data_IF_964292985026
#
_entry.id   IF_964292985026
#
_cell.length_a   1.000
_cell.length_b   1.000
_cell.length_c   1.000
_cell.angle_alpha   90.00
_cell.angle_beta   90.00
_cell.angle_gamma   90.00
#
_symmetry.space_group_name_H-M   'P 1'
#
loop_
_entity.id
_entity.type
_entity.pdbx_description
1 polymer ?
#
# COMPACT_ATOMS: atom_id res chain seq x y z
N UNK A 1 5.91 -5.34 49.23
CA UNK A 1 7.16 -4.36 48.55
C UNK A 1 6.39 -3.17 48.09
N UNK A 2 7.52 -2.31 49.75
CA UNK A 2 6.69 -0.87 49.43
C UNK A 2 8.34 -0.62 48.52
N UNK A 3 8.55 -1.17 48.24
CA UNK A 3 10.09 -0.16 47.05
C UNK A 3 9.68 0.12 45.71
N UNK A 4 8.44 -0.68 45.48
CA UNK A 4 7.89 0.02 43.88
C UNK A 4 7.57 1.42 44.09
N UNK A 5 7.04 1.93 45.37
CA UNK A 5 6.53 3.05 45.72
C UNK A 5 7.18 3.90 45.73
N UNK A 6 8.25 3.15 46.69
CA UNK A 6 9.56 4.85 46.90
C UNK A 6 10.47 4.74 45.71
N UNK A 7 10.31 4.22 44.85
CA UNK A 7 10.79 4.53 43.25
C UNK A 7 9.76 4.84 42.24
N UNK A 8 7.92 5.71 42.99
CA UNK A 8 7.25 6.29 42.17
C UNK A 8 6.74 5.22 41.47
N UNK A 9 6.66 3.73 41.02
CA UNK A 9 6.15 3.08 40.03
C UNK A 9 5.14 2.22 40.52
N UNK A 10 4.05 1.52 39.51
CA UNK A 10 3.05 0.66 40.14
C UNK A 10 3.82 -0.53 39.57
N UNK A 11 3.81 -1.31 40.70
CA UNK A 11 4.39 -2.99 40.68
C UNK A 11 3.55 -3.65 39.42
N UNK A 12 2.13 -3.41 39.64
CA UNK A 12 1.44 -4.02 38.33
C UNK A 12 1.95 -3.86 36.82
N UNK A 13 2.17 -2.37 36.64
CA UNK A 13 2.74 -1.82 35.63
C UNK A 13 4.25 -2.55 35.03
N UNK A 14 5.11 -2.87 35.98
CA UNK A 14 6.56 -3.45 35.97
C UNK A 14 6.06 -4.67 35.63
N UNK A 15 5.48 -5.58 36.06
CA UNK A 15 5.42 -7.05 36.13
C UNK A 15 4.73 -7.48 34.88
N UNK A 16 3.36 -6.45 34.64
CA UNK A 16 2.77 -6.53 33.12
C UNK A 16 3.76 -6.44 32.12
N UNK A 17 4.37 -5.77 31.80
CA UNK A 17 5.52 -5.12 31.02
C UNK A 17 6.89 -6.26 30.91
N UNK A 18 7.12 -6.86 32.29
CA UNK A 18 8.38 -7.67 32.30
C UNK A 18 8.01 -9.43 32.33
N UNK A 19 6.50 -9.39 32.55
CA UNK A 19 6.61 -10.73 33.19
C UNK A 19 6.68 -12.33 32.50
N UNK A 20 7.17 -11.83 30.97
CA UNK A 20 8.03 -13.11 30.26
C UNK A 20 9.23 -13.34 30.87
N UNK A 21 9.92 -12.11 31.23
CA UNK A 21 11.26 -12.13 31.93
C UNK A 21 11.16 -12.80 32.92
N UNK A 22 10.57 -11.80 33.78
CA UNK A 22 10.36 -12.06 35.02
C UNK A 22 10.40 -14.00 35.28
N UNK A 23 9.12 -14.64 34.46
CA UNK A 23 9.40 -15.49 34.73
C UNK A 23 9.92 -16.80 34.28
N UNK A 24 10.72 -16.28 33.85
CA UNK A 24 12.24 -16.91 33.46
C UNK A 24 13.44 -16.67 34.18
N UNK A 25 13.73 -16.10 34.84
CA UNK A 25 14.64 -16.02 36.13
C UNK A 25 14.47 -16.59 36.83
N UNK A 26 16.17 -16.83 37.05
CA UNK A 26 16.27 -17.96 38.48
C UNK A 26 15.86 -17.11 39.29
N UNK A 27 16.27 -16.06 39.65
CA UNK A 27 15.74 -15.31 41.05
C UNK A 27 14.83 -14.03 40.91
N UNK A 28 13.69 -14.30 40.71
CA UNK A 28 12.85 -13.06 40.26
C UNK A 28 12.41 -12.06 41.31
N UNK A 29 12.94 -12.28 43.04
CA UNK A 29 12.38 -10.98 43.40
C UNK A 29 13.69 -9.86 43.24
N UNK A 30 14.96 -10.78 42.72
CA UNK A 30 16.29 -9.67 42.77
C UNK A 30 16.41 -9.42 41.08
N UNK A 31 15.32 -9.55 40.34
CA UNK A 31 15.12 -9.02 38.98
C UNK A 31 14.24 -8.05 38.98
N UNK A 32 12.94 -8.35 39.89
CA UNK A 32 12.61 -7.37 39.92
C UNK A 32 13.25 -5.97 40.87
N UNK A 33 13.78 -6.19 41.88
CA UNK A 33 14.28 -5.11 42.27
C UNK A 33 15.26 -4.34 41.47
N UNK A 34 15.68 -5.11 40.54
CA UNK A 34 16.73 -4.14 39.58
C UNK A 34 16.13 -3.45 38.94
N UNK A 35 14.45 -4.01 38.43
CA UNK A 35 13.61 -3.13 37.16
C UNK A 35 13.20 -2.25 38.42
N UNK A 36 12.71 -2.17 39.96
CA UNK A 36 11.90 -1.07 40.16
C UNK A 36 13.13 -0.02 39.98
N UNK A 37 14.64 0.15 40.53
CA UNK A 37 15.67 0.81 40.37
C UNK A 37 16.39 1.41 38.95
N UNK A 38 15.68 0.75 37.74
CA UNK A 38 15.87 1.13 36.80
C UNK A 38 14.89 2.62 36.09
N UNK A 39 15.73 3.49 35.34
CA UNK A 39 15.12 4.67 35.25
C UNK A 39 13.95 4.36 34.08
N UNK A 40 13.42 3.50 33.58
CA UNK A 40 12.43 2.84 32.82
C UNK A 40 10.63 3.20 33.34
N UNK A 41 10.40 3.99 32.24
CA UNK A 41 9.07 4.26 32.74
C UNK A 41 7.67 3.29 32.52
N UNK A 42 7.56 2.22 33.56
CA UNK A 42 6.55 0.93 32.68
C UNK A 42 4.99 1.20 32.28
N UNK A 43 4.79 2.13 32.98
CA UNK A 43 3.74 2.86 32.94
C UNK A 43 3.09 2.99 31.72
N UNK A 44 4.30 3.89 30.86
CA UNK A 44 4.18 4.37 29.92
C UNK A 44 4.52 3.66 28.62
N UNK A 45 5.45 2.71 28.90
CA UNK A 45 5.49 1.05 27.83
C UNK A 45 4.20 0.19 27.84
N UNK A 46 3.54 0.57 28.61
CA UNK A 46 2.34 -0.53 28.34
C UNK A 46 1.40 0.36 27.86
N UNK A 47 1.10 1.48 27.91
CA UNK A 47 0.03 2.71 27.27
C UNK A 47 0.35 2.29 25.98
N UNK A 48 1.76 2.98 25.08
CA UNK A 48 2.29 2.63 23.96
C UNK A 48 1.93 1.10 23.30
N UNK A 49 2.20 0.13 24.48
CA UNK A 49 1.80 -1.27 24.16
C UNK A 49 -0.10 -1.32 23.61
N UNK A 50 -0.63 -0.82 24.09
CA UNK A 50 -1.87 -1.50 24.36
C UNK A 50 -2.52 -0.27 23.31
N UNK A 51 -1.95 1.04 22.64
CA UNK A 51 -2.22 1.68 22.33
C UNK A 51 -2.06 1.66 20.38
N UNK A 52 -0.78 0.84 20.37
CA UNK A 52 -0.23 0.02 19.65
C UNK A 52 -1.27 -1.20 18.91
N UNK A 53 -1.57 -2.24 19.88
CA UNK A 53 -2.60 -2.94 19.94
C UNK A 53 -4.14 -2.72 19.53
N UNK A 54 -4.35 -1.56 19.86
CA UNK A 54 -5.74 -1.02 19.29
C UNK A 54 -5.54 -0.78 18.09
N UNK A 55 -4.80 -0.21 17.71
CA UNK A 55 -4.56 0.24 16.08
C UNK A 55 -4.29 -1.18 15.65
N UNK A 56 -3.79 -2.10 15.30
CA UNK A 56 -3.86 -3.15 15.02
C UNK A 56 -4.87 -3.97 14.98
N UNK A 57 -5.90 -4.12 16.05
CA UNK A 57 -7.28 -4.50 16.14
C UNK A 57 -8.03 -3.68 15.13
N UNK A 58 -7.96 -2.17 15.38
CA UNK A 58 -8.72 -1.30 14.77
C UNK A 58 -8.54 -1.64 12.89
N UNK A 59 -7.43 -2.06 12.73
CA UNK A 59 -7.10 -2.13 11.19
C UNK A 59 -7.65 -3.08 10.86
N UNK A 60 -7.75 -4.26 11.36
CA UNK A 60 -7.81 -5.99 11.63
C UNK A 60 -9.48 -6.14 11.25
N UNK A 61 -10.29 -5.13 12.47
CA UNK A 61 -11.58 -5.07 12.02
C UNK A 61 -11.71 -4.22 11.15
N UNK A 62 -11.42 -3.38 10.00
CA UNK A 62 -11.47 -2.73 9.32
C UNK A 62 -11.41 -3.52 7.87
N UNK A 63 -10.20 -4.59 7.73
CA UNK A 63 -10.29 -5.71 6.91
C UNK A 63 -11.66 -6.62 6.72
N UNK A 64 -11.64 -6.83 8.29
CA UNK A 64 -12.89 -8.17 8.46
C UNK A 64 -14.17 -7.50 7.79
N UNK A 65 -14.19 -6.00 8.29
CA UNK A 65 -15.57 -5.61 7.36
C UNK A 65 -15.24 -5.53 5.82
N UNK A 66 -14.69 -4.93 5.77
CA UNK A 66 -14.31 -4.74 4.07
C UNK A 66 -14.52 -6.32 3.16
N UNK A 67 -14.17 -7.15 3.78
CA UNK A 67 -14.39 -8.70 3.44
C UNK A 67 -15.71 -9.04 3.48
N UNK A 68 -16.57 -8.73 4.10
CA UNK A 68 -17.82 -8.84 4.14
C UNK A 68 -18.93 -8.17 3.13
N UNK A 69 -18.41 -7.08 3.15
CA UNK A 69 -18.87 -6.22 1.94
C UNK A 69 -18.85 -6.68 0.63
N UNK A 70 -17.39 -7.44 0.34
CA UNK A 70 -16.59 -7.54 -1.06
C UNK A 70 -17.61 -8.68 -1.43
N UNK A 71 -17.73 -9.93 -0.05
CA UNK A 71 -18.44 -11.14 -0.22
C UNK A 71 -20.04 -10.77 -0.63
N UNK A 72 -20.56 -9.60 -0.03
CA UNK A 72 -21.54 -9.49 -0.54
C UNK A 72 -21.99 -8.81 -1.42
N UNK A 73 -20.76 -8.36 -2.29
CA UNK A 73 -20.81 -7.37 -3.46
C UNK A 73 -20.46 -8.12 -5.17
N UNK A 74 -20.20 -9.41 -4.22
CA UNK A 74 -19.43 -10.66 -5.73
C UNK A 74 -21.08 -10.75 -6.49
N UNK A 75 -20.87 -10.63 -8.16
CA UNK A 75 -21.57 -11.27 -9.06
C UNK A 75 -22.28 -10.02 -9.01
N UNK A 76 -21.94 -8.37 -8.80
CA UNK A 76 -22.66 -7.20 -8.62
C UNK A 76 -21.36 -6.62 -9.72
N UNK A 77 -21.96 -5.58 -10.32
CA UNK A 77 -21.17 -4.73 -11.28
C UNK A 77 -21.64 -3.11 -10.76
N UNK A 78 -20.67 -2.38 -10.63
CA UNK A 78 -20.74 -1.20 -10.07
C UNK A 78 -19.82 -0.15 -11.06
N UNK A 79 -20.26 1.41 -10.98
CA UNK A 79 -19.91 2.26 -12.08
C UNK A 79 -19.77 3.02 -11.29
N UNK A 80 -18.75 3.91 -11.07
CA UNK A 80 -18.31 5.85 -10.65
C UNK A 80 -19.30 6.62 -10.78
N UNK A 81 -19.44 7.35 -10.34
CA UNK A 81 -20.22 8.74 -10.21
C UNK A 81 -20.57 9.02 -11.84
N UNK A 82 -18.99 9.26 -12.94
CA UNK A 82 -18.64 9.88 -13.99
C UNK A 82 -19.05 9.04 -15.27
N UNK A 83 -19.87 7.79 -14.82
CA UNK A 83 -19.63 6.70 -16.02
C UNK A 83 -18.92 6.27 -16.58
N UNK A 84 -17.37 6.62 -16.36
CA UNK A 84 -16.73 6.50 -16.54
C UNK A 84 -15.70 5.08 -16.85
N UNK A 85 -15.99 4.61 -15.73
CA UNK A 85 -15.11 3.47 -14.73
C UNK A 85 -16.29 2.27 -14.72
N UNK A 86 -15.70 0.90 -15.13
CA UNK A 86 -16.73 0.02 -14.15
C UNK A 86 -15.77 -0.83 -13.30
N UNK A 87 -16.37 -1.50 -11.82
CA UNK A 87 -15.97 -2.00 -11.21
C UNK A 87 -16.42 -3.18 -10.73
N UNK A 88 -16.11 -4.62 -10.98
CA UNK A 88 -16.22 -5.69 -11.02
C UNK A 88 -15.55 -6.97 -10.02
N UNK A 89 -15.89 -7.59 -8.90
CA UNK A 89 -15.63 -7.69 -7.93
C UNK A 89 -15.67 -9.41 -8.77
N UNK A 90 -14.05 -9.94 -8.74
CA UNK A 90 -14.15 -11.55 -9.12
C UNK A 90 -14.54 -12.68 -7.99
N UNK A 91 -15.21 -13.80 -8.41
CA UNK A 91 -15.62 -14.92 -7.62
C UNK A 91 -15.15 -15.55 -6.86
N UNK A 92 -13.64 -15.00 -6.47
CA UNK A 92 -13.02 -15.20 -5.37
C UNK A 92 -12.90 -14.32 -4.41
N UNK A 93 -13.23 -13.23 -4.39
CA UNK A 93 -13.57 -11.85 -3.92
C UNK A 93 -11.85 -11.09 -3.69
N UNK A 94 -10.97 -11.83 -4.32
CA UNK A 94 -9.71 -11.60 -4.36
C UNK A 94 -9.10 -10.17 -5.11
N UNK A 95 -9.47 -9.94 -6.54
CA UNK A 95 -9.45 -9.35 -7.94
C UNK A 95 -10.70 -8.37 -7.49
N UNK A 96 -10.32 -6.87 -7.58
CA UNK A 96 -11.25 -5.96 -8.10
C UNK A 96 -10.75 -5.88 -9.85
N UNK A 97 -11.34 -6.25 -11.13
CA UNK A 97 -11.31 -5.55 -12.24
C UNK A 97 -11.72 -4.84 -12.34
N UNK A 98 -11.22 -3.57 -12.79
CA UNK A 98 -11.92 -1.69 -13.67
C UNK A 98 -11.59 -1.97 -14.65
N UNK A 99 -12.68 -1.70 -15.71
CA UNK A 99 -12.60 -1.31 -17.15
C UNK A 99 -13.06 0.22 -17.43
N UNK A 100 -12.34 0.41 -17.97
CA UNK A 100 -12.28 2.37 -18.82
C UNK A 100 -13.47 1.17 -19.57
N UNK A 101 -14.60 1.68 -20.02
CA UNK A 101 -15.85 2.08 -20.26
C UNK A 101 -15.67 2.04 -21.97
N UNK A 102 -14.60 3.28 -21.86
CA UNK A 102 -14.83 3.76 -23.17
C UNK A 102 -13.33 3.59 -23.90
N UNK A 103 -12.50 2.31 -23.37
CA UNK A 103 -11.88 1.40 -23.78
C UNK A 103 -11.67 -0.21 -23.97
N UNK A 104 -12.57 -0.56 -23.16
CA UNK A 104 -12.76 -1.65 -22.51
C UNK A 104 -11.87 -2.71 -22.06
N UNK A 105 -10.75 -1.71 -21.73
CA UNK A 105 -9.42 -2.36 -21.28
C UNK A 105 -9.84 -2.67 -20.18
N UNK A 106 -9.44 -4.54 -19.43
CA UNK A 106 -9.73 -4.37 -18.38
C UNK A 106 -8.43 -4.30 -17.61
N UNK A 107 -8.01 -4.06 -16.12
CA UNK A 107 -7.31 -3.47 -15.41
C UNK A 107 -7.51 -4.00 -13.90
N UNK A 108 -6.74 -4.81 -13.33
CA UNK A 108 -7.02 -5.60 -12.10
C UNK A 108 -6.02 -4.79 -11.05
N UNK A 109 -6.90 -4.43 -10.34
CA UNK A 109 -5.93 -3.67 -8.76
C UNK A 109 -5.42 -5.06 -8.42
N UNK A 110 -4.24 -5.08 -8.03
CA UNK A 110 -2.51 -5.37 -6.40
C UNK A 110 -3.06 -4.60 -5.44
N UNK A 111 -3.29 -5.19 -4.38
CA UNK A 111 -2.83 -4.63 -2.96
C UNK A 111 -4.21 -4.60 -2.34
N UNK A 112 -4.29 -3.96 -1.20
CA UNK A 112 -4.88 -3.75 -0.40
C UNK A 112 -6.53 -2.56 -0.70
N UNK A 113 -6.99 -2.96 -2.22
CA UNK A 113 -8.32 -2.73 -2.58
C UNK A 113 -9.79 -2.54 -1.99
N UNK A 114 -9.82 -3.80 -1.21
CA UNK A 114 -10.95 -3.76 -0.57
C UNK A 114 -11.55 -3.37 0.18
N UNK A 115 -10.91 -2.45 1.17
CA UNK A 115 -11.18 -1.44 2.30
C UNK A 115 -11.56 -0.17 1.83
N UNK A 116 -10.53 0.80 0.54
CA UNK A 116 -11.23 1.26 -0.34
C UNK A 116 -12.21 1.16 -1.29
N UNK A 117 -12.84 0.29 -1.78
CA UNK A 117 -13.90 -0.55 -2.17
C UNK A 117 -15.14 -0.14 -1.75
N UNK A 118 -15.37 -0.55 0.34
CA UNK A 118 -15.66 -0.68 1.15
C UNK A 118 -16.05 1.13 1.24
N UNK A 119 -14.99 1.88 1.19
CA UNK A 119 -14.85 3.12 1.65
C UNK A 119 -15.67 3.73 0.45
N UNK A 120 -15.61 3.42 -1.06
CA UNK A 120 -16.04 4.16 -1.87
C UNK A 120 -17.59 3.69 -2.40
N UNK A 121 -17.90 2.34 -1.53
CA UNK A 121 -19.79 1.69 -1.69
C UNK A 121 -20.73 2.69 -0.77
N UNK A 122 -19.81 2.85 0.42
CA UNK A 122 -20.32 3.80 1.93
C UNK A 122 -20.63 5.44 1.76
N UNK A 123 -19.55 6.43 0.92
CA UNK A 123 -19.60 7.25 0.26
C UNK A 123 -20.39 7.49 -0.78
N UNK A 124 -20.90 6.83 -1.54
CA UNK A 124 -22.21 6.80 -2.40
C UNK A 124 -20.68 6.64 -4.00
N UNK A 125 -19.53 6.98 -3.65
CA UNK A 125 -19.25 7.35 -5.25
C UNK A 125 -19.55 5.88 -6.04
N UNK A 126 -19.41 4.76 -5.78
CA UNK A 126 -19.67 3.50 -6.52
C UNK A 126 -21.00 3.56 -6.64
N UNK A 127 -22.14 2.96 -7.58
CA UNK A 127 -23.29 2.61 -7.60
C UNK A 127 -23.19 1.26 -8.35
N UNK A 128 -24.03 0.46 -7.79
CA UNK A 128 -24.74 -1.02 -8.58
C UNK A 128 -25.43 -0.55 -9.94
N UNK A 129 -24.78 -1.03 -10.68
CA UNK A 129 -25.80 -1.44 -12.12
C UNK A 129 -26.27 -2.33 -12.47
N UNK A 130 -27.87 -2.09 -13.36
CA UNK A 130 -27.87 -3.65 -13.91
C UNK A 130 -27.07 -4.01 -15.43
N UNK A 131 -27.26 -4.86 -15.82
CA UNK A 131 -26.60 -4.91 -17.67
C UNK A 131 -27.15 -3.69 -18.26
N UNK A 132 -28.29 -3.98 -18.74
CA UNK A 132 -29.08 -2.83 -19.54
C UNK A 132 -28.79 -1.44 -19.24
N UNK A 133 -28.00 -0.95 -18.10
CA UNK A 133 -28.13 0.62 -17.76
C UNK A 133 -26.55 0.55 -17.91
N UNK A 134 -25.35 -1.02 -17.94
CA UNK A 134 -24.53 -0.67 -18.32
C UNK A 134 -23.56 -0.64 -19.60
N UNK A 135 -24.33 -1.71 -20.43
CA UNK A 135 -24.58 -1.00 -22.36
C UNK A 135 -24.71 0.15 -22.25
N UNK A 136 -26.06 0.85 -22.05
CA UNK A 136 -26.03 2.07 -22.39
C UNK A 136 -25.02 3.26 -21.64
N UNK A 137 -24.29 3.19 -20.81
CA UNK A 137 -23.00 3.35 -20.51
C UNK A 137 -21.91 4.02 -21.05
N UNK A 138 -21.75 1.85 -21.86
CA UNK A 138 -20.60 2.41 -22.44
C UNK A 138 -20.94 2.94 -24.07
N UNK A 139 -22.09 2.78 -24.61
CA UNK A 139 -21.91 3.52 -25.36
C UNK A 139 -22.12 4.86 -25.55
N UNK A 140 -22.69 5.19 -24.37
CA UNK A 140 -21.96 7.06 -24.09
C UNK A 140 -21.05 7.18 -23.80
N UNK A 141 -20.29 6.66 -23.34
CA UNK A 141 -18.74 6.45 -23.11
C UNK A 141 -17.87 6.19 -24.06
N UNK A 142 -18.06 5.45 -25.24
CA UNK A 142 -17.49 5.72 -26.48
C UNK A 142 -17.78 6.89 -27.70
N UNK A 143 -19.22 7.43 -27.45
CA UNK A 143 -19.55 8.59 -28.21
C UNK A 143 -18.84 9.28 -28.02
N UNK A 144 -18.70 9.93 -26.68
CA UNK A 144 -17.91 10.74 -26.15
C UNK A 144 -16.61 10.65 -26.13
N UNK A 145 -15.77 9.30 -26.18
CA UNK A 145 -14.31 9.45 -26.65
C UNK A 145 -14.16 9.78 -28.04
N UNK A 146 -15.20 9.74 -29.02
CA UNK A 146 -15.29 9.84 -30.65
C UNK A 146 -15.65 11.44 -30.62
N UNK A 147 -16.30 11.80 -29.70
CA UNK A 147 -16.70 13.45 -30.10
C UNK A 147 -14.98 13.85 -29.78
N UNK A 148 -14.87 13.80 -28.48
CA UNK A 148 -13.54 13.91 -28.04
C UNK A 148 -12.10 14.32 -28.66
N UNK A 149 -11.84 13.13 -29.89
CA UNK A 149 -11.11 12.93 -31.13
C UNK A 149 -11.00 13.79 -31.91
N UNK A 150 -12.47 13.73 -32.75
CA UNK A 150 -12.87 15.05 -33.46
C UNK A 150 -12.60 16.39 -32.80
N UNK A 151 -12.84 16.76 -32.03
CA UNK A 151 -12.38 18.17 -31.72
C UNK A 151 -11.01 18.43 -31.53
N UNK A 152 -10.21 16.86 -30.94
CA UNK A 152 -8.80 17.07 -31.02
C UNK A 152 -8.01 17.63 -32.30
N UNK A 153 -8.64 16.74 -33.39
CA UNK A 153 -8.28 16.46 -34.93
C UNK A 153 -8.59 17.70 -35.61
N UNK A 154 -9.66 18.72 -35.10
CA UNK A 154 -10.13 19.93 -35.69
C UNK A 154 -9.20 21.02 -34.97
N UNK A 155 -9.05 20.69 -33.88
CA UNK A 155 -7.65 21.77 -33.23
C UNK A 155 -6.66 21.53 -33.95
N UNK A 156 -5.86 20.43 -34.14
CA UNK A 156 -4.81 20.46 -34.57
C UNK A 156 -4.17 20.39 -36.47
N UNK A 157 -5.63 20.84 -36.94
CA UNK A 157 -5.33 21.14 -38.08
C UNK A 157 -6.00 22.72 -38.33
N UNK A 158 -5.98 23.41 -37.21
CA UNK A 158 -5.52 25.05 -37.24
C UNK A 158 -4.43 25.19 -36.99
N UNK A 159 -3.94 24.67 -35.90
CA UNK A 159 -2.31 24.82 -35.76
C UNK A 159 -1.23 24.67 -36.33
N UNK A 160 -1.11 24.85 -37.65
CA UNK A 160 -0.14 24.32 -38.41
C UNK A 160 1.25 25.18 -38.52
N UNK A 161 1.76 25.08 -37.08
CA UNK A 161 3.27 25.73 -36.57
C UNK A 161 3.75 23.89 -36.56
N UNK A 162 5.15 24.21 -37.20
CA UNK A 162 6.08 23.19 -36.84
C UNK A 162 6.80 22.79 -35.64
N UNK A 163 6.16 21.37 -35.35
CA UNK A 163 6.88 20.75 -34.18
C UNK A 163 7.82 21.51 -33.31
N UNK A 164 7.40 22.13 -32.18
CA UNK A 164 8.34 22.47 -31.16
C UNK A 164 8.05 21.31 -30.23
N UNK A 165 9.16 20.48 -30.43
CA UNK A 165 8.90 19.58 -28.77
C UNK A 165 9.08 20.00 -27.61
N UNK A 166 8.10 20.44 -26.94
CA UNK A 166 7.13 20.70 -25.83
C UNK A 166 7.68 19.46 -25.31
N UNK A 167 8.40 18.93 -24.26
CA UNK A 167 8.43 17.27 -23.83
C UNK A 167 7.59 17.62 -22.51
N UNK A 168 6.14 17.29 -22.90
CA UNK A 168 5.40 17.52 -21.76
C UNK A 168 5.67 16.03 -20.78
N UNK A 169 6.07 16.31 -19.79
CA UNK A 169 5.97 15.54 -18.52
C UNK A 169 4.86 14.82 -18.32
N UNK A 170 4.52 13.48 -19.00
CA UNK A 170 3.32 12.72 -18.29
C UNK A 170 3.44 12.42 -17.05
N UNK A 171 2.76 13.46 -16.45
CA UNK A 171 2.15 13.23 -15.38
C UNK A 171 0.84 12.27 -15.42
N UNK A 172 1.90 10.67 -15.55
CA UNK A 172 1.15 9.78 -15.09
C UNK A 172 0.40 10.04 -13.94
N UNK A 173 -0.72 10.20 -14.44
CA UNK A 173 -1.90 10.41 -13.36
C UNK A 173 -2.25 8.79 -12.62
N UNK A 174 -1.61 7.81 -12.10
CA UNK A 174 -1.44 6.97 -10.80
C UNK A 174 -2.57 7.71 -10.29
N UNK A 175 -3.42 7.72 -9.73
CA UNK A 175 -3.86 8.23 -8.17
C UNK A 175 -2.99 7.28 -7.46
N UNK A 176 -2.15 7.62 -6.75
CA UNK A 176 -1.15 7.65 -5.68
C UNK A 176 -2.03 8.49 -4.44
N UNK A 177 -2.68 7.36 -3.97
CA UNK A 177 -3.70 7.85 -2.52
C UNK A 177 -2.81 7.83 -1.19
N UNK A 178 -2.23 9.25 -1.22
CA UNK A 178 -0.98 9.39 -0.17
C UNK A 178 -1.90 10.77 0.68
N UNK A 179 -1.76 10.57 1.84
CA UNK A 179 -2.22 11.43 3.34
C UNK A 179 -1.58 12.67 2.77
N UNK A 180 -1.88 13.52 3.63
CA UNK A 180 -1.90 15.32 3.74
C UNK A 180 -0.45 15.34 4.60
N UNK A 181 0.49 15.95 4.65
CA UNK A 181 1.50 16.84 5.63
C UNK A 181 2.32 18.13 4.47
N UNK A 182 1.88 18.89 4.52
CA UNK A 182 2.41 20.25 5.06
C UNK A 182 3.16 20.21 6.62
N UNK A 183 4.47 20.61 6.43
CA UNK A 183 5.20 21.94 5.79
C UNK A 183 7.24 21.32 6.10
N UNK A 184 7.94 22.32 4.97
CA UNK A 184 8.23 23.62 5.06
C UNK A 184 9.51 23.65 3.80
N UNK A 185 9.87 24.67 3.86
CA UNK A 185 10.03 24.94 2.62
C UNK A 185 11.50 25.73 2.84
N UNK A 186 12.05 25.88 1.67
CA UNK A 186 13.45 26.77 1.60
C UNK A 186 14.84 25.39 1.33
N UNK A 187 15.37 25.97 0.70
CA UNK A 187 15.94 26.92 -0.22
C UNK A 187 16.90 26.09 -1.60
N UNK A 188 16.87 27.42 -2.09
CA UNK A 188 18.04 27.68 -3.40
C UNK A 188 18.94 26.94 -4.82
N UNK A 189 18.49 27.44 -6.11
CA UNK A 189 19.56 26.84 -6.89
C UNK A 189 20.68 26.87 -6.42
N UNK A 190 21.62 26.02 -6.78
CA UNK A 190 23.07 25.82 -7.17
C UNK A 190 23.42 25.21 -8.36
N UNK A 191 22.80 25.44 -10.00
CA UNK A 191 23.23 24.39 -10.98
C UNK A 191 24.85 25.43 -10.96
N UNK A 192 26.02 24.37 -11.18
CA UNK A 192 27.22 24.73 -11.57
C UNK A 192 27.70 23.31 -12.41
N UNK A 193 28.11 23.55 -12.90
CA UNK A 193 29.01 22.27 -14.07
C UNK A 193 30.13 21.81 -14.14
N UNK A 194 30.30 20.37 -13.54
CA UNK A 194 32.08 20.19 -13.79
C UNK A 194 31.35 18.21 -14.52
N UNK A 195 31.70 18.03 -15.62
CA UNK A 195 31.78 17.05 -16.42
C UNK A 195 33.26 16.16 -15.97
N UNK A 196 33.39 15.59 -15.46
CA UNK A 196 34.48 14.36 -15.37
C UNK A 196 34.06 13.09 -15.52
N UNK A 197 34.67 13.10 -16.84
CA UNK A 197 34.86 11.31 -16.93
C UNK A 197 35.72 10.96 -16.18
N UNK A 198 35.66 9.87 -15.52
CA UNK A 198 35.99 8.66 -15.13
C UNK A 198 35.69 7.51 -15.62
N UNK A 199 35.86 6.90 -16.55
CA UNK A 199 35.60 6.07 -16.80
C UNK A 199 36.84 4.79 -16.16
N UNK A 200 36.27 4.15 -15.32
CA UNK A 200 36.88 2.72 -14.57
C UNK A 200 35.89 1.64 -15.44
N UNK A 201 36.07 0.86 -16.03
CA UNK A 201 35.09 -0.73 -15.98
C UNK A 201 35.06 -1.12 -14.78
N UNK A 202 34.15 -0.78 -14.15
CA UNK A 202 34.02 -1.89 -13.34
C UNK A 202 33.97 -3.39 -13.69
N UNK A 203 34.81 -4.14 -13.13
CA UNK A 203 34.80 -5.65 -13.36
C UNK A 203 34.11 -6.09 -12.33
N UNK A 204 32.63 -6.46 -13.27
CA UNK A 204 31.81 -7.55 -12.55
C UNK A 204 32.40 -8.76 -12.63
N UNK A 205 32.01 -9.72 -11.69
CA UNK A 205 32.69 -11.22 -11.43
C UNK A 205 33.32 -11.76 -10.25
N UNK A 206 32.97 -11.87 -9.47
CA UNK A 206 33.25 -13.50 -8.55
C UNK A 206 32.52 -13.70 -7.61
N UNK A 207 31.76 -13.49 -6.96
CA UNK A 207 30.93 -13.41 -6.07
C UNK A 207 29.17 -14.17 -6.73
N UNK A 208 28.64 -14.12 -7.82
CA UNK A 208 27.44 -14.41 -8.43
C UNK A 208 28.19 -15.46 -9.28
N UNK A 209 29.56 -15.79 -9.79
CA UNK A 209 29.41 -17.38 -10.28
C UNK A 209 30.02 -18.31 -9.17
N UNK A 210 30.59 -17.92 -8.15
CA UNK A 210 30.19 -18.76 -6.77
C UNK A 210 28.91 -19.39 -6.30
N UNK A 211 28.00 -18.61 -6.37
CA UNK A 211 26.64 -18.94 -5.63
C UNK A 211 25.99 -19.75 -6.81
N UNK A 212 25.69 -19.76 -8.05
CA UNK A 212 25.32 -20.45 -8.85
C UNK A 212 26.38 -21.56 -9.33
N UNK A 213 27.53 -22.24 -8.85
CA UNK A 213 28.45 -23.24 -8.15
C UNK A 213 27.35 -24.02 -7.25
N UNK A 214 27.56 -23.55 -6.32
CA UNK A 214 26.97 -24.09 -4.95
C UNK A 214 24.85 -24.63 -5.57
N UNK A 215 24.51 -24.03 -5.76
CA UNK A 215 23.22 -24.12 -6.66
C UNK A 215 23.18 -25.44 -7.69
N UNK A 216 24.06 -25.80 -8.16
CA UNK A 216 24.21 -26.93 -9.21
C UNK A 216 24.74 -28.33 -8.08
N UNK A 217 25.12 -27.89 -7.41
CA UNK A 217 25.77 -29.11 -6.07
C UNK A 217 24.77 -29.64 -5.36
N UNK A 218 23.62 -28.86 -4.72
CA UNK A 218 22.38 -29.09 -4.33
C UNK A 218 21.26 -29.98 -5.40
N UNK A 219 21.19 -29.69 -6.70
CA UNK A 219 20.36 -30.13 -7.66
C UNK A 219 21.00 -32.06 -8.16
N UNK A 220 22.37 -32.23 -7.92
CA UNK A 220 22.52 -33.79 -7.97
C UNK A 220 22.44 -34.87 -7.02
N UNK A 221 21.78 -34.78 -6.06
CA UNK A 221 21.24 -35.89 -5.59
C UNK A 221 20.30 -36.12 -6.08
N UNK A 222 20.31 -37.48 -6.08
CA UNK A 222 19.05 -38.39 -7.18
C UNK A 222 18.79 -39.07 -6.13
N UNK A 223 17.14 -39.39 -6.60
CA UNK A 223 16.38 -39.89 -5.98
C UNK A 223 16.30 -41.44 -4.99
N UNK A 224 16.46 -41.67 -3.89
CA UNK A 224 16.61 -42.85 -3.20
C UNK A 224 15.07 -43.43 -3.17
N UNK A 225 14.95 -44.72 -4.07
CA UNK A 225 14.28 -45.74 -4.11
C UNK A 225 13.79 -46.57 -3.18
N UNK A 226 13.23 -46.99 -2.43
CA UNK A 226 12.57 -47.64 -1.61
C UNK A 226 11.47 -47.48 -1.29
#
# INVERSE_FOLDING_TARGET
MGEAREHGKRLSDVVEVTWNNLAKADNPINYLRKLLTSPVDFGYSLRVKAEEKARVDALQAQKRKAEKVVRASMGKVFVDLLGTHQYVVDDGGRTLAVTDLAEGVVRRSVGEWQVEFMLMLKEGCWRAVTADELEQLRATAIAQREQALELQRASELEDGAPNHYVIREKTGSYYTIGHPSQVAREEAHKVHPLLKKNEKPRALTTTAAEALAGLRALLKIKPVTA
#
